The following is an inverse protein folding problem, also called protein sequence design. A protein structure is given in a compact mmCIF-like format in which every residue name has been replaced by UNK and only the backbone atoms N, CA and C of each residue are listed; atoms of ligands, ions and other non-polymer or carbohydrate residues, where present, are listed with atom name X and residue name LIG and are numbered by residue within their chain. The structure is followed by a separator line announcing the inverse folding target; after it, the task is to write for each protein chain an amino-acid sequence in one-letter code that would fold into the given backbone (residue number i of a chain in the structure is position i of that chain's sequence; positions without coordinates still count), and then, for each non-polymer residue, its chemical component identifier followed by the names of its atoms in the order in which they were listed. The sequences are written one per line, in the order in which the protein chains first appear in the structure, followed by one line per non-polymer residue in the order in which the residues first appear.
data_IF_002298616471
#
_entry.id   IF_002298616471
#
_cell.length_a   1.000
_cell.length_b   1.000
_cell.length_c   1.000
_cell.angle_alpha   90.00
_cell.angle_beta   90.00
_cell.angle_gamma   90.00
#
_symmetry.space_group_name_H-M   'P 1'
#
loop_
_entity.id
_entity.type
_entity.pdbx_description
1 polymer ?
#
# COMPACT_ATOMS: atom_id res chain seq x y z
N UNK A 1 15.00 -2.83 10.83
CA UNK A 1 14.90 -1.75 9.79
C UNK A 1 13.51 -0.72 11.07
N UNK A 2 12.97 -1.72 11.02
CA UNK A 2 11.05 -1.08 11.98
C UNK A 2 11.45 -0.36 13.11
N UNK A 3 12.37 -1.00 14.12
CA UNK A 3 12.59 -0.59 15.09
C UNK A 3 13.27 0.73 15.39
N UNK A 4 14.64 1.22 13.84
CA UNK A 4 14.72 2.19 13.46
C UNK A 4 13.97 3.37 13.42
N UNK A 5 12.93 3.33 12.96
CA UNK A 5 11.55 4.45 12.57
C UNK A 5 11.25 4.72 13.56
N UNK A 6 10.51 3.41 14.49
CA UNK A 6 9.88 3.41 15.41
C UNK A 6 10.76 4.30 16.67
N UNK A 7 11.87 4.37 17.12
CA UNK A 7 13.20 4.76 17.69
C UNK A 7 13.43 6.71 17.23
N UNK A 8 13.27 6.40 16.04
CA UNK A 8 13.57 8.18 15.15
C UNK A 8 12.01 9.02 14.98
N UNK A 9 10.63 8.03 15.41
CA UNK A 9 9.50 8.94 15.59
C UNK A 9 9.53 9.70 17.16
N UNK A 10 10.30 8.50 18.13
CA UNK A 10 10.08 8.73 19.88
C UNK A 10 10.75 9.94 19.48
N UNK A 11 12.33 9.79 19.63
CA UNK A 11 12.80 10.66 19.55
C UNK A 11 12.92 12.52 19.03
N UNK A 12 12.09 11.92 17.53
CA UNK A 12 10.93 13.04 16.93
C UNK A 12 10.31 14.03 17.53
N UNK A 13 9.48 12.83 18.44
CA UNK A 13 8.54 13.43 19.18
C UNK A 13 8.49 13.66 20.67
N UNK A 14 9.69 13.36 21.16
CA UNK A 14 10.21 14.08 22.39
C UNK A 14 11.33 15.35 22.12
N UNK A 15 11.64 15.29 20.96
CA UNK A 15 12.10 16.66 21.21
C UNK A 15 11.29 17.66 20.76
N UNK A 16 9.96 17.76 19.95
CA UNK A 16 8.99 18.58 19.58
C UNK A 16 8.53 18.57 21.10
N UNK A 17 7.91 17.79 22.08
CA UNK A 17 7.49 18.00 22.45
C UNK A 17 8.12 19.09 24.02
N UNK A 18 9.23 18.95 23.84
CA UNK A 18 10.30 19.76 24.59
C UNK A 18 11.14 20.89 24.08
N UNK A 19 10.70 21.23 22.73
CA UNK A 19 10.44 22.32 22.01
C UNK A 19 8.89 23.24 22.13
N UNK A 20 8.23 22.16 22.24
CA UNK A 20 6.56 23.04 23.10
C UNK A 20 6.74 23.83 24.06
N UNK A 21 7.10 23.10 24.92
CA UNK A 21 7.11 23.33 26.14
C UNK A 21 8.13 24.55 26.54
N UNK A 22 8.95 24.56 25.68
CA UNK A 22 10.23 26.14 26.00
C UNK A 22 9.55 26.97 25.18
N UNK A 23 8.78 27.07 24.13
CA UNK A 23 8.79 27.59 23.11
C UNK A 23 7.11 27.86 23.04
N UNK A 24 6.24 28.13 24.35
CA UNK A 24 5.02 28.04 24.63
C UNK A 24 4.32 29.43 23.92
N UNK A 25 5.22 29.91 23.10
CA UNK A 25 4.49 31.39 22.74
C UNK A 25 4.25 31.80 20.95
N UNK A 26 5.00 30.43 20.03
CA UNK A 26 5.33 30.42 18.31
C UNK A 26 4.30 29.99 18.10
N UNK A 27 3.14 30.39 17.79
CA UNK A 27 1.77 30.10 16.80
C UNK A 27 2.53 29.82 15.46
N UNK A 28 3.19 29.99 15.23
CA UNK A 28 4.41 29.99 13.87
C UNK A 28 4.73 29.00 13.47
N UNK A 29 5.21 28.15 14.55
CA UNK A 29 5.88 26.97 14.69
C UNK A 29 4.81 25.82 14.56
N UNK A 30 3.73 26.16 15.16
CA UNK A 30 2.82 24.69 15.47
C UNK A 30 1.96 25.16 13.74
N UNK A 31 1.83 25.94 13.33
CA UNK A 31 1.58 25.86 11.78
C UNK A 31 2.05 25.20 10.67
N UNK A 32 3.56 25.20 11.17
CA UNK A 32 4.45 24.60 10.32
C UNK A 32 4.77 23.32 10.39
N UNK A 33 4.49 22.65 11.60
CA UNK A 33 5.43 21.17 12.55
C UNK A 33 3.96 20.77 11.84
N UNK A 34 2.82 21.24 12.07
CA UNK A 34 1.23 19.89 11.93
C UNK A 34 1.34 19.50 10.80
N UNK A 35 1.82 19.90 9.48
CA UNK A 35 1.78 19.72 8.38
C UNK A 35 2.97 18.47 8.13
N UNK A 36 4.16 19.23 8.41
CA UNK A 36 5.32 18.43 8.02
C UNK A 36 5.10 17.14 9.22
N UNK A 37 4.57 17.20 10.31
CA UNK A 37 4.47 15.74 10.73
C UNK A 37 3.69 14.63 10.11
N UNK A 38 2.37 15.47 9.61
CA UNK A 38 1.42 14.85 8.86
C UNK A 38 2.19 13.99 7.62
N UNK A 39 2.57 14.78 6.97
CA UNK A 39 3.75 14.23 5.79
C UNK A 39 4.31 13.29 6.37
N UNK A 40 4.95 13.28 6.88
CA UNK A 40 6.37 12.07 7.49
C UNK A 40 5.38 11.17 8.24
N UNK A 41 3.91 11.32 8.99
CA UNK A 41 3.51 9.85 9.63
C UNK A 41 3.05 9.15 7.88
N UNK A 42 2.13 10.05 7.15
CA UNK A 42 1.41 9.66 6.05
C UNK A 42 2.20 8.62 5.21
N UNK A 43 3.57 9.38 4.84
CA UNK A 43 4.70 8.89 3.72
C UNK A 43 5.25 7.35 4.74
N UNK A 44 5.43 7.49 5.81
CA UNK A 44 6.12 6.57 6.50
C UNK A 44 4.73 5.50 6.20
N UNK A 45 3.49 5.49 6.74
CA UNK A 45 2.40 4.72 6.69
C UNK A 45 2.86 3.40 4.81
N UNK A 46 2.67 4.73 4.22
CA UNK A 46 2.55 4.48 2.48
C UNK A 46 4.04 3.62 2.57
N UNK A 47 4.99 4.03 3.01
CA UNK A 47 6.55 3.14 2.93
C UNK A 47 6.15 1.65 3.57
N UNK A 48 5.78 1.83 4.92
CA UNK A 48 4.90 0.54 5.21
C UNK A 48 4.84 -0.38 4.50
N UNK A 49 3.69 0.17 4.10
CA UNK A 49 2.35 -0.59 3.71
C UNK A 49 3.15 -1.34 2.48
N UNK A 50 3.78 -0.61 1.33
CA UNK A 50 4.74 -1.13 0.76
C UNK A 50 5.66 -2.22 0.77
N UNK A 51 6.23 -2.07 1.79
CA UNK A 51 7.39 -2.85 2.19
C UNK A 51 6.78 -4.38 2.78
N UNK A 52 5.61 -4.03 3.01
CA UNK A 52 5.11 -5.75 3.33
C UNK A 52 4.45 -6.31 1.89
N UNK A 53 4.61 -5.50 0.72
CA UNK A 53 3.46 -6.37 -0.41
C UNK A 53 2.17 -6.19 0.06
N UNK A 54 1.57 -5.62 0.92
CA UNK A 54 0.14 -5.59 0.62
C UNK A 54 -0.12 -5.16 -0.42
N UNK A 55 -1.17 -6.04 -1.25
CA UNK A 55 -1.98 -5.47 -2.25
C UNK A 55 -2.83 -3.84 -2.82
N UNK A 56 -2.18 -3.41 -3.47
CA UNK A 56 -2.51 -1.94 -3.67
C UNK A 56 -3.75 -2.20 -4.06
N UNK A 57 -4.70 -1.18 -3.57
CA UNK A 57 -6.26 -0.70 -4.16
C UNK A 57 -6.61 0.01 -4.61
N UNK A 58 -5.91 0.04 -6.09
CA UNK A 58 -5.99 0.32 -7.27
C UNK A 58 -6.79 -0.30 -8.66
N UNK A 59 -7.11 0.39 -9.35
CA UNK A 59 -7.07 -0.15 -10.75
C UNK A 59 -5.91 -0.89 -11.73
N UNK A 60 -5.83 -2.25 -11.98
CA UNK A 60 -4.73 -2.91 -12.03
C UNK A 60 -4.56 -2.07 -13.56
N UNK A 61 -2.55 -2.13 -13.45
CA UNK A 61 -2.56 -1.78 -14.37
C UNK A 61 -2.61 -3.18 -15.65
N UNK A 62 -2.37 -2.09 -17.24
CA UNK A 62 -2.81 -4.02 -18.07
C UNK A 62 -1.28 -4.54 -18.00
N UNK A 63 -1.38 -5.54 -17.55
CA UNK A 63 -0.30 -6.75 -17.38
C UNK A 63 -0.99 -8.17 -17.73
N UNK A 64 0.44 -8.97 -17.70
CA UNK A 64 0.21 -9.94 -17.99
C UNK A 64 -0.67 -11.10 -16.49
N UNK A 65 -1.63 -11.84 -16.91
CA UNK A 65 -2.50 -12.33 -15.32
C UNK A 65 -2.03 -13.16 -15.41
N UNK A 66 -1.37 -13.72 -13.80
CA UNK A 66 -0.67 -14.92 -12.68
C UNK A 66 -1.42 -15.53 -12.25
N UNK A 67 -2.00 -14.40 -11.15
CA UNK A 67 -3.29 -15.58 -10.41
C UNK A 67 -4.57 -14.98 -9.76
N UNK A 68 -5.82 -15.21 -8.88
CA UNK A 68 -6.38 -14.18 -8.38
C UNK A 68 -6.57 -15.11 -7.28
N UNK A 69 -7.00 -14.49 -6.28
CA UNK A 69 -8.04 -15.14 -4.81
C UNK A 69 -8.97 -14.42 -4.58
N UNK A 70 -10.12 -15.22 -4.62
CA UNK A 70 -11.71 -14.60 -4.55
C UNK A 70 -11.71 -14.23 -2.72
N UNK A 71 -11.67 -13.41 -2.06
CA UNK A 71 -12.51 -13.36 -1.01
C UNK A 71 -13.83 -12.87 -0.25
N UNK A 72 -14.71 -13.85 -1.12
CA UNK A 72 -16.06 -13.66 -1.19
C UNK A 72 -16.65 -13.12 0.29
N UNK A 73 -17.54 -12.06 0.67
CA UNK A 73 -18.29 -11.51 -0.83
C UNK A 73 -17.48 -9.62 -0.52
N UNK A 74 -16.27 -9.55 -0.42
CA UNK A 74 -15.89 -8.47 -0.40
C UNK A 74 -14.84 -8.11 -1.27
N UNK A 75 -13.65 -8.49 -1.76
CA UNK A 75 -12.44 -8.63 -2.62
C UNK A 75 -12.33 -9.92 -3.17
N UNK A 76 -11.52 -9.20 -4.43
CA UNK A 76 -10.50 -10.31 -5.34
C UNK A 76 -8.92 -9.54 -5.02
N UNK A 77 -8.45 -10.57 -5.17
CA UNK A 77 -6.52 -10.15 -4.87
C UNK A 77 -6.19 -10.80 -6.07
N UNK A 78 -5.94 -9.72 -7.01
CA UNK A 78 -5.32 -9.91 -8.23
C UNK A 78 -3.88 -9.44 -8.50
N UNK A 79 -3.00 -10.98 -8.92
CA UNK A 79 -1.33 -11.07 -8.81
C UNK A 79 -1.23 -10.80 -10.65
N UNK A 80 -0.48 -9.34 -11.58
CA UNK A 80 -0.21 -9.19 -12.61
C UNK A 80 0.86 -8.67 -12.65
N UNK A 81 1.74 -9.56 -13.63
CA UNK A 81 3.19 -9.01 -14.13
C UNK A 81 3.12 -7.84 -15.15
N UNK A 82 3.48 -6.30 -14.41
CA UNK A 82 3.34 -5.67 -15.43
C UNK A 82 4.80 -5.09 -16.31
N UNK A 83 4.78 -3.56 -16.92
CA UNK A 83 5.37 -3.93 -18.14
C UNK A 83 7.28 -4.10 -17.76
N UNK A 84 7.44 -4.11 -16.39
CA UNK A 84 9.02 -4.50 -16.12
C UNK A 84 9.20 -5.79 -15.64
N UNK A 85 7.94 -6.57 -15.96
CA UNK A 85 8.09 -8.20 -15.16
C UNK A 85 8.08 -7.89 -13.97
N UNK A 86 7.72 -7.22 -13.30
CA UNK A 86 7.83 -6.96 -11.13
C UNK A 86 6.07 -7.36 -11.37
N UNK A 87 6.13 -8.41 -10.58
CA UNK A 87 5.18 -8.93 -9.98
C UNK A 87 4.38 -8.00 -9.27
N UNK A 88 2.77 -7.52 -9.71
CA UNK A 88 2.35 -6.37 -8.59
C UNK A 88 1.27 -6.84 -8.05
N UNK A 89 0.46 -6.77 -6.76
CA UNK A 89 -0.74 -6.85 -6.19
C UNK A 89 -1.30 -6.29 -6.33
N UNK A 90 -2.59 -6.61 -6.34
CA UNK A 90 -3.92 -5.85 -6.40
C UNK A 90 -5.24 -6.16 -6.22
N UNK A 91 -5.45 -5.38 -5.30
CA UNK A 91 -6.69 -5.40 -4.34
C UNK A 91 -8.05 -4.87 -5.00
N UNK A 92 -9.05 -5.48 -5.54
CA UNK A 92 -10.59 -5.26 -6.59
C UNK A 92 -11.54 -5.36 -5.54
N UNK A 93 -12.31 -4.25 -5.45
CA UNK A 93 -13.96 -4.67 -5.37
C UNK A 93 -14.75 -5.62 -5.70
N UNK A 94 -15.14 -7.05 -5.05
CA UNK A 94 -15.84 -8.24 -5.33
C UNK A 94 -17.03 -7.41 -6.38
N UNK A 95 -16.95 -7.97 -7.69
CA UNK A 95 -18.49 -8.56 -8.43
C UNK A 95 -18.81 -9.51 -9.34
N UNK A 96 -19.83 -10.00 -9.28
CA UNK A 96 -19.91 -11.20 -9.77
C UNK A 96 -19.29 -11.42 -11.67
N UNK A 97 -19.66 -10.22 -11.99
CA UNK A 97 -18.82 -10.18 -13.43
C UNK A 97 -17.27 -10.49 -13.72
N UNK A 98 -16.94 -9.54 -12.44
CA UNK A 98 -15.25 -9.88 -12.64
C UNK A 98 -15.22 -10.98 -12.10
N UNK A 99 -15.83 -12.02 -11.07
CA UNK A 99 -15.32 -13.37 -10.36
C UNK A 99 -15.78 -14.32 -11.97
N UNK A 100 -16.75 -14.18 -12.66
CA UNK A 100 -17.36 -14.95 -13.61
C UNK A 100 -15.84 -14.96 -14.78
N UNK A 101 -15.56 -13.53 -15.14
CA UNK A 101 -14.58 -13.31 -15.91
C UNK A 101 -13.30 -13.88 -15.69
N UNK A 102 -12.91 -13.79 -14.45
CA UNK A 102 -11.44 -14.34 -13.75
C UNK A 102 -11.24 -15.56 -13.75
N UNK A 103 -12.44 -16.50 -13.62
CA UNK A 103 -12.80 -17.63 -13.54
C UNK A 103 -12.82 -18.49 -15.00
N UNK A 104 -12.99 -17.58 -15.53
CA UNK A 104 -12.76 -17.69 -17.44
C UNK A 104 -11.47 -17.92 -18.09
N UNK A 105 -10.67 -17.02 -17.15
CA UNK A 105 -9.26 -16.76 -17.38
C UNK A 105 -8.66 -17.78 -17.01
N UNK A 106 -9.11 -18.09 -15.45
CA UNK A 106 -8.53 -19.81 -15.20
C UNK A 106 -8.20 -20.57 -15.33
N UNK A 107 -9.49 -20.89 -16.19
CA UNK A 107 -10.02 -22.02 -16.97
C UNK A 107 -8.85 -22.43 -18.18
N UNK A 108 -8.41 -21.08 -18.69
CA UNK A 108 -7.73 -20.95 -20.23
C UNK A 108 -6.34 -21.07 -19.45
N UNK A 109 -5.83 -20.36 -18.34
CA UNK A 109 -4.53 -20.37 -18.01
C UNK A 109 -3.81 -21.83 -17.50
N UNK A 110 -4.79 -22.33 -16.91
CA UNK A 110 -4.51 -23.71 -16.51
C UNK A 110 -4.29 -24.95 -17.51
N UNK A 111 -4.77 -24.78 -19.08
CA UNK A 111 -4.83 -25.26 -20.11
C UNK A 111 -3.58 -24.98 -20.57
N UNK A 112 -2.80 -24.62 -20.39
CA UNK A 112 -0.92 -24.57 -20.85
C UNK A 112 -0.36 -24.03 -21.13
N UNK A 113 -1.12 -22.58 -21.52
CA UNK A 113 0.20 -21.51 -22.53
C UNK A 113 0.76 -20.45 -21.89
N UNK A 114 1.32 -20.71 -20.60
CA UNK A 114 2.02 -19.75 -20.03
C UNK A 114 2.95 -20.35 -19.03
N UNK A 115 3.86 -21.62 -19.55
CA UNK A 115 5.33 -21.57 -18.66
C UNK A 115 6.50 -21.22 -19.69
N UNK A 116 7.24 -19.91 -19.64
CA UNK A 116 8.17 -19.73 -19.70
C UNK A 116 8.83 -18.91 -18.40
#
# INVERSE_FOLDING_TARGET
MIGLLIFGLVILSTVCLWILIEERRAPKFLVWFIPVLLVLVTSTYVTYTSILGFPKVTTPEKGMYLKHYVDEPNWIYLWVLSKNNVPMSYQIVYSRKTHEALEGVRGKAEEGAFMV
#
